data_IF_481015466167
#
_entry.id   IF_481015466167
#
_cell.length_a   1.000
_cell.length_b   1.000
_cell.length_c   1.000
_cell.angle_alpha   90.00
_cell.angle_beta   90.00
_cell.angle_gamma   90.00
#
_symmetry.space_group_name_H-M   'P 1'
#
loop_
_entity.id
_entity.type
_entity.pdbx_description
1 polymer ?
#
# COMPACT_ATOMS: atom_id res chain seq x y z
N UNK A 1 16.58 24.72 42.69
CA UNK A 1 17.36 24.66 41.09
C UNK A 1 17.12 23.30 40.81
N UNK A 2 17.31 22.33 41.16
CA UNK A 2 17.21 21.25 40.34
C UNK A 2 15.46 20.92 39.51
N UNK A 3 14.50 21.43 40.46
CA UNK A 3 13.27 21.64 39.79
C UNK A 3 13.04 22.45 39.04
N UNK A 4 13.46 23.71 38.89
CA UNK A 4 13.41 25.00 37.87
C UNK A 4 14.35 24.23 36.62
N UNK A 5 15.63 23.79 36.91
CA UNK A 5 16.42 23.17 35.31
C UNK A 5 15.70 22.07 34.88
N UNK A 6 14.78 21.24 35.59
CA UNK A 6 14.17 19.88 35.10
C UNK A 6 12.93 20.74 34.22
N UNK A 7 12.25 21.97 34.82
CA UNK A 7 10.66 22.45 33.99
C UNK A 7 11.60 22.89 32.82
N UNK A 8 12.63 23.98 33.04
CA UNK A 8 13.27 24.47 31.78
C UNK A 8 13.71 23.40 30.75
N UNK A 9 14.12 22.51 30.95
CA UNK A 9 14.57 21.02 29.90
C UNK A 9 13.42 20.95 29.49
N UNK A 10 12.23 20.49 29.55
CA UNK A 10 11.39 19.91 29.25
C UNK A 10 10.74 21.11 28.31
N UNK A 11 10.49 21.85 29.31
CA UNK A 11 10.12 23.34 28.26
C UNK A 11 10.84 23.37 26.60
N UNK A 12 12.45 23.03 26.50
CA UNK A 12 13.13 23.22 25.74
C UNK A 12 12.84 22.17 24.76
N UNK A 13 12.76 20.93 25.21
CA UNK A 13 12.04 19.90 24.41
C UNK A 13 10.73 19.32 23.92
N UNK A 14 10.12 20.28 24.51
CA UNK A 14 8.58 20.67 23.41
C UNK A 14 8.86 21.84 22.36
N UNK A 15 9.53 22.60 22.51
CA UNK A 15 9.60 23.67 21.62
C UNK A 15 10.54 23.23 20.69
N UNK A 16 11.27 22.04 20.25
CA UNK A 16 12.06 21.00 19.53
C UNK A 16 11.29 20.03 18.65
N UNK A 17 10.20 20.22 18.88
CA UNK A 17 8.90 19.54 18.08
C UNK A 17 8.50 19.73 17.09
N UNK A 18 8.83 19.57 15.59
CA UNK A 18 8.42 20.36 14.32
C UNK A 18 6.86 19.74 14.20
N UNK A 19 5.87 20.22 13.20
CA UNK A 19 5.09 20.05 13.15
C UNK A 19 5.64 18.65 11.77
N UNK A 20 5.02 17.45 11.77
CA UNK A 20 5.25 16.29 10.91
C UNK A 20 4.18 16.67 10.14
N UNK A 21 4.44 16.49 9.09
CA UNK A 21 3.38 16.66 7.84
C UNK A 21 3.29 15.28 7.32
N UNK A 22 2.07 15.39 7.10
CA UNK A 22 1.90 13.86 6.39
C UNK A 22 1.38 13.92 5.28
N UNK A 23 2.14 13.01 4.48
CA UNK A 23 1.86 12.91 3.03
C UNK A 23 0.57 12.73 2.62
N UNK A 24 -0.47 12.91 2.84
CA UNK A 24 -1.87 12.90 2.61
C UNK A 24 -2.72 13.88 1.85
N UNK A 25 -2.10 13.67 0.38
CA UNK A 25 -2.92 15.04 -0.21
C UNK A 25 -4.47 15.03 -0.46
N UNK A 26 -5.05 14.43 -0.04
CA UNK A 26 -6.89 13.79 0.50
C UNK A 26 -7.33 13.26 -0.81
N UNK A 27 -6.50 12.52 -1.80
CA UNK A 27 -6.65 11.98 -2.78
C UNK A 27 -7.84 10.62 -2.16
N UNK A 28 -7.98 10.12 -1.38
CA UNK A 28 -8.23 9.42 -0.34
C UNK A 28 -9.53 9.36 0.35
N UNK A 29 -9.63 10.75 0.48
CA UNK A 29 -10.46 11.28 1.82
C UNK A 29 -12.25 11.13 1.26
N UNK A 30 -12.30 11.02 -0.23
CA UNK A 30 -13.72 10.87 -0.43
C UNK A 30 -14.28 9.07 -1.47
N UNK A 31 -13.46 8.79 -0.80
CA UNK A 31 -13.34 7.12 -1.43
C UNK A 31 -14.81 6.46 -1.08
N UNK A 32 -15.46 6.13 -1.42
CA UNK A 32 -16.72 5.40 -1.42
C UNK A 32 -16.15 4.03 -0.27
N UNK A 33 -17.03 3.71 1.17
CA UNK A 33 -17.17 3.57 2.02
C UNK A 33 -16.22 1.47 2.07
N UNK A 34 -17.29 1.03 0.99
CA UNK A 34 -17.24 -0.17 0.67
C UNK A 34 -15.59 -0.62 0.10
N UNK A 35 -15.37 0.15 -0.96
CA UNK A 35 -14.01 0.35 -1.94
C UNK A 35 -13.47 0.44 -0.84
N UNK A 36 -13.22 1.68 0.05
CA UNK A 36 -12.01 1.29 1.13
C UNK A 36 -11.67 -0.02 2.01
N UNK A 37 -13.37 -0.21 2.56
CA UNK A 37 -13.49 -1.46 3.14
C UNK A 37 -12.36 -2.77 2.60
N UNK A 38 -12.90 -2.87 1.13
CA UNK A 38 -12.34 -4.18 0.27
C UNK A 38 -10.61 -3.58 -0.03
N UNK A 39 -10.31 -2.26 0.23
CA UNK A 39 -8.53 -2.69 0.14
C UNK A 39 -7.88 -2.88 1.58
N UNK A 40 -8.66 -2.28 2.62
CA UNK A 40 -7.97 -2.66 4.36
C UNK A 40 -8.80 -4.00 4.43
N UNK A 41 -9.32 -5.03 3.65
CA UNK A 41 -9.58 -6.25 4.15
C UNK A 41 -8.78 -7.30 2.77
N UNK A 42 -8.20 -6.88 2.08
CA UNK A 42 -7.70 -7.97 0.55
C UNK A 42 -6.47 -8.29 1.50
N UNK A 43 -6.16 -10.01 1.61
CA UNK A 43 -5.26 -10.20 2.12
C UNK A 43 -4.50 -11.36 0.60
N UNK A 44 -3.37 -11.50 0.85
CA UNK A 44 -2.66 -12.50 -0.26
C UNK A 44 -2.96 -13.75 0.59
N UNK A 45 -2.62 -14.49 -1.02
CA UNK A 45 -3.05 -15.99 -0.15
C UNK A 45 -1.89 -16.35 0.93
N UNK A 46 -0.74 -16.12 1.32
CA UNK A 46 0.55 -15.93 2.06
C UNK A 46 -0.33 -15.52 3.19
N UNK A 47 -1.56 -15.09 3.54
CA UNK A 47 -1.59 -14.41 4.97
C UNK A 47 -1.22 -12.97 5.33
N UNK A 48 -0.45 -12.17 4.35
CA UNK A 48 0.19 -10.91 4.24
C UNK A 48 -1.14 -9.77 3.69
N UNK A 49 -1.22 -9.14 4.67
CA UNK A 49 -2.08 -8.18 4.25
C UNK A 49 -1.60 -7.33 3.30
N UNK A 50 -2.62 -6.73 2.47
CA UNK A 50 -2.21 -5.54 0.52
C UNK A 50 -1.73 -4.22 1.66
N UNK A 51 -1.69 -3.98 3.04
CA UNK A 51 -2.03 -2.98 3.36
C UNK A 51 -3.01 -1.62 3.08
N UNK A 52 -3.23 -0.76 2.15
CA UNK A 52 -4.33 -0.40 2.15
C UNK A 52 -4.33 0.49 0.82
N UNK A 53 -5.07 1.19 0.04
CA UNK A 53 -5.30 2.45 -1.10
C UNK A 53 -4.16 2.81 -1.51
N UNK A 54 -3.79 3.48 -0.17
CA UNK A 54 -2.00 4.32 -0.74
C UNK A 54 -1.00 3.16 -1.11
N UNK A 55 -1.14 2.14 -0.91
CA UNK A 55 -0.02 1.40 -1.45
C UNK A 55 -0.38 0.30 -2.78
N UNK A 56 -1.60 0.21 -3.12
CA UNK A 56 -2.60 0.18 -4.17
C UNK A 56 -2.18 1.06 -5.42
N UNK A 57 -1.77 0.25 -6.44
CA UNK A 57 -1.60 1.16 -7.55
C UNK A 57 -2.71 0.60 -9.16
N UNK A 58 -3.22 1.10 -9.46
CA UNK A 58 -3.93 0.73 -10.43
C UNK A 58 -3.03 0.17 -12.12
N UNK A 59 -3.27 -0.71 -12.22
CA UNK A 59 -1.85 -1.13 -13.45
C UNK A 59 -2.91 -1.84 -14.81
N UNK A 60 -2.29 -1.87 -15.82
CA UNK A 60 -2.71 -2.63 -16.76
C UNK A 60 -1.88 -3.95 -16.18
N UNK A 61 -2.17 -5.14 -17.21
CA UNK A 61 -1.74 -6.44 -17.09
C UNK A 61 -1.58 -7.31 -18.08
N UNK A 62 -0.49 -8.29 -18.20
CA UNK A 62 -0.50 -9.04 -19.63
C UNK A 62 -0.51 -10.77 -19.22
N UNK A 63 -1.17 -11.76 -19.31
CA UNK A 63 -1.13 -12.93 -19.15
C UNK A 63 -0.88 -13.42 -19.98
N UNK A 64 0.17 -13.95 -19.73
CA UNK A 64 1.39 -14.59 -20.88
C UNK A 64 2.27 -15.72 -19.97
N UNK A 65 2.09 -16.83 -20.91
CA UNK A 65 2.48 -18.29 -20.21
C UNK A 65 1.92 -19.06 -18.99
N UNK A 66 1.24 -18.84 -18.97
CA UNK A 66 -0.05 -19.11 -17.80
C UNK A 66 0.68 -18.27 -16.16
N UNK A 67 0.89 -16.68 -16.68
CA UNK A 67 1.41 -15.84 -15.29
C UNK A 67 0.69 -14.28 -16.00
N UNK A 68 0.46 -13.92 -14.75
CA UNK A 68 0.39 -12.71 -14.83
C UNK A 68 1.25 -11.52 -14.71
N UNK A 69 1.60 -10.76 -15.62
CA UNK A 69 2.89 -9.83 -15.66
C UNK A 69 2.50 -8.50 -15.48
N UNK A 70 2.97 -7.71 -14.91
CA UNK A 70 2.24 -6.29 -14.55
C UNK A 70 3.79 -5.06 -14.52
N UNK A 71 3.51 -3.64 -15.43
CA UNK A 71 4.55 -2.84 -15.63
C UNK A 71 4.74 -2.48 -14.08
N UNK A 72 5.88 -2.56 -13.67
CA UNK A 72 6.17 -1.74 -12.82
C UNK A 72 7.98 -0.95 -13.15
N UNK A 73 7.69 0.68 -12.63
CA UNK A 73 8.82 1.47 -12.97
C UNK A 73 9.62 1.36 -14.18
N UNK A 74 8.68 0.50 -15.46
CA UNK A 74 9.06 0.94 -17.11
C UNK A 74 9.57 -0.75 -17.02
N UNK A 75 9.47 -1.28 -15.96
CA UNK A 75 9.93 -3.00 -16.56
C UNK A 75 8.63 -4.24 -16.16
N UNK A 76 8.64 -4.86 -16.90
CA UNK A 76 7.27 -5.76 -16.93
C UNK A 76 7.66 -7.10 -16.16
N UNK A 77 7.45 -7.18 -14.75
CA UNK A 77 7.61 -7.88 -13.79
C UNK A 77 6.18 -9.21 -13.64
N UNK A 78 6.64 -10.42 -13.77
CA UNK A 78 5.99 -11.82 -13.45
C UNK A 78 5.38 -11.58 -11.85
N UNK A 79 4.00 -11.69 -11.65
CA UNK A 79 3.07 -11.22 -10.07
C UNK A 79 3.50 -13.34 -9.96
N UNK A 80 4.31 -13.43 -8.67
CA UNK A 80 4.61 -14.56 -8.11
C UNK A 80 3.01 -15.13 -7.34
N UNK A 81 3.00 -16.15 -7.69
CA UNK A 81 1.41 -17.05 -7.49
C UNK A 81 0.98 -16.62 -6.47
N UNK A 82 2.21 -16.66 -5.61
CA UNK A 82 1.50 -16.50 -3.94
C UNK A 82 0.74 -15.35 -3.40
N UNK A 83 0.93 -14.15 -4.59
CA UNK A 83 0.45 -13.01 -4.47
C UNK A 83 -0.89 -12.26 -5.38
N UNK A 84 -0.92 -13.68 -5.84
CA UNK A 84 -2.06 -13.47 -7.05
C UNK A 84 -3.63 -13.61 -6.16
N UNK A 85 -4.50 -12.76 -6.32
CA UNK A 85 -5.58 -12.66 -5.54
C UNK A 85 -7.09 -12.62 -6.06
N UNK A 86 -7.92 -13.97 -5.99
CA UNK A 86 -9.05 -13.97 -7.68
C UNK A 86 -10.21 -14.08 -6.60
N UNK A 87 -10.67 -14.64 -4.81
CA UNK A 87 -11.32 -14.92 -4.45
C UNK A 87 -12.11 -13.58 -3.35
N UNK A 88 -11.85 -12.32 -3.66
CA UNK A 88 -12.26 -11.08 -2.95
C UNK A 88 -13.21 -10.29 -3.98
N UNK A 89 -12.82 -10.92 -5.35
CA UNK A 89 -13.85 -9.65 -6.27
C UNK A 89 -12.57 -8.68 -6.55
N UNK A 90 -13.13 -7.70 -7.32
CA UNK A 90 -12.17 -6.38 -7.46
C UNK A 90 -13.64 -5.40 -7.95
N UNK A 91 -13.83 -4.40 -6.86
CA UNK A 91 -14.64 -3.32 -7.07
C UNK A 91 -14.12 -2.41 -7.93
N UNK A 92 -12.77 -1.55 -7.79
CA UNK A 92 -12.17 -0.82 -8.87
C UNK A 92 -12.53 -1.14 -10.25
N UNK A 93 -12.82 -2.35 -10.67
CA UNK A 93 -12.88 -2.41 -12.40
C UNK A 93 -11.46 -2.31 -13.14
N UNK A 94 -10.36 -2.32 -12.37
CA UNK A 94 -8.98 -2.31 -12.73
C UNK A 94 -8.27 -3.43 -11.95
N UNK A 95 -7.29 -3.71 -12.81
CA UNK A 95 -6.13 -4.42 -12.00
C UNK A 95 -5.58 -3.55 -10.57
N UNK A 96 -5.27 -4.01 -9.70
CA UNK A 96 -4.28 -3.30 -8.88
C UNK A 96 -3.30 -4.30 -8.15
N UNK A 97 -1.99 -3.56 -7.98
CA UNK A 97 -0.59 -4.34 -7.43
C UNK A 97 0.03 -3.22 -6.49
N UNK A 98 0.32 -3.95 -5.50
CA UNK A 98 1.38 -3.39 -4.05
C UNK A 98 2.11 -4.27 -3.94
N UNK A 99 3.25 -2.98 -4.07
CA UNK A 99 4.70 -3.67 -4.09
C UNK A 99 5.42 -2.85 -3.28
N UNK A 100 7.01 -3.40 -2.51
CA UNK A 100 7.65 -2.67 -1.58
C UNK A 100 8.94 -2.43 -2.16
N UNK A 101 9.59 -1.20 -2.04
CA UNK A 101 11.18 -1.82 -2.37
C UNK A 101 11.65 -2.47 -1.30
N UNK A 102 12.26 -3.41 -0.84
CA UNK A 102 13.07 -3.92 -0.02
C UNK A 102 14.12 -4.67 -0.56
N UNK A 103 15.38 -4.37 -0.21
CA UNK A 103 16.75 -4.74 -0.21
C UNK A 103 17.30 -4.28 -1.72
N UNK A 104 16.94 -3.09 -2.41
CA UNK A 104 17.14 -2.97 -4.07
C UNK A 104 16.37 -3.66 -4.51
N UNK A 105 15.41 -4.30 -4.60
CA UNK A 105 14.84 -4.25 -5.63
C UNK A 105 12.74 -4.60 -5.10
N UNK A 106 12.46 -4.52 -6.61
CA UNK A 106 10.60 -4.65 -5.92
C UNK A 106 10.20 -6.39 -5.69
N UNK A 107 9.36 -6.15 -4.61
CA UNK A 107 8.90 -7.44 -3.84
C UNK A 107 7.16 -7.22 -4.47
N UNK A 108 6.28 -7.68 -5.45
CA UNK A 108 5.43 -7.89 -5.27
C UNK A 108 4.36 -8.57 -4.15
N UNK A 109 3.72 -8.04 -3.10
CA UNK A 109 3.10 -8.59 -2.22
C UNK A 109 1.57 -9.24 -2.59
N UNK A 110 1.41 -8.29 -3.18
CA UNK A 110 -0.33 -8.41 -3.61
C UNK A 110 -0.70 -8.21 -5.40
N UNK A 111 -1.26 -8.67 -5.97
CA UNK A 111 -2.29 -8.22 -6.91
C UNK A 111 -3.49 -9.04 -7.13
N UNK A 112 -4.68 -8.13 -7.52
CA UNK A 112 -6.18 -8.30 -8.03
C UNK A 112 -6.12 -8.05 -9.20
N UNK A 113 -6.43 -9.04 -10.04
CA UNK A 113 -6.57 -8.72 -11.65
C UNK A 113 -8.41 -8.34 -11.68
N UNK A 114 -8.04 -7.28 -12.82
CA UNK A 114 -9.24 -6.82 -13.22
C UNK A 114 -10.67 -7.61 -13.27
N UNK A 115 -10.31 -8.74 -13.92
CA UNK A 115 -11.85 -9.35 -14.04
C UNK A 115 -11.53 -10.82 -12.71
N UNK A 116 -11.14 -10.49 -11.42
CA UNK A 116 -11.28 -10.88 -9.87
C UNK A 116 -13.29 -10.99 -9.55
N UNK A 117 -13.54 -12.70 -9.18
CA UNK A 117 -14.78 -12.22 -9.10
C UNK A 117 -15.33 -12.63 -7.70
#
# INVERSE_FOLDING_TARGET
>A
MRRFAQLALLACLSALTSAALAFDNGQFENVPSDIRAWFKGVIAPNGVPCCDISDGHRTEYDFREGAYWVPIEGQWMQVPAHAIIRDRGNPVGEAVVWYVHHRGGIVISCFVPADAV
#
